data_IF_974585148192
#
_entry.id   IF_974585148192
#
_cell.length_a   1.000
_cell.length_b   1.000
_cell.length_c   1.000
_cell.angle_alpha   90.00
_cell.angle_beta   90.00
_cell.angle_gamma   90.00
#
_symmetry.space_group_name_H-M   'P 1'
#
loop_
_entity.id
_entity.type
_entity.pdbx_description
1 polymer ?
#
# COMPACT_ATOMS: atom_id res chain seq x y z
N UNK A 1 21.77 26.43 -12.47
CA UNK A 1 20.28 26.68 -11.45
C UNK A 1 20.05 25.31 -11.18
N UNK A 2 20.60 24.50 -9.38
CA UNK A 2 20.27 23.64 -9.05
C UNK A 2 19.02 23.50 -8.97
N UNK A 3 17.91 23.13 -9.45
CA UNK A 3 16.67 22.95 -9.05
C UNK A 3 16.66 21.49 -7.64
N UNK A 4 16.77 22.09 -6.80
CA UNK A 4 16.80 21.12 -5.37
C UNK A 4 15.57 20.89 -5.55
N UNK A 5 15.41 19.49 -5.57
CA UNK A 5 14.01 18.79 -5.43
C UNK A 5 13.32 19.27 -4.25
N UNK A 6 11.77 19.93 -4.68
CA UNK A 6 11.27 20.50 -3.32
C UNK A 6 10.71 18.72 -2.85
N UNK A 7 11.17 18.90 -1.32
CA UNK A 7 10.66 17.33 -0.47
C UNK A 7 9.27 17.50 -0.95
N UNK A 8 8.67 15.90 -0.92
CA UNK A 8 7.71 15.73 -1.40
C UNK A 8 6.67 16.04 -2.32
N UNK A 9 7.19 15.64 -3.66
CA UNK A 9 7.04 15.83 -4.76
C UNK A 9 6.65 14.22 -5.38
N UNK A 10 5.97 13.61 -6.37
CA UNK A 10 5.55 12.85 -6.94
C UNK A 10 6.04 12.25 -8.38
N UNK A 11 6.59 13.43 -9.13
CA UNK A 11 6.82 13.17 -10.52
C UNK A 11 6.67 14.33 -11.46
N UNK A 12 6.45 14.96 -12.44
CA UNK A 12 5.92 15.48 -13.30
C UNK A 12 5.00 15.49 -14.05
N UNK A 13 4.15 16.64 -14.56
CA UNK A 13 2.71 16.26 -14.93
C UNK A 13 3.23 16.31 -16.64
N UNK A 14 2.03 15.84 -17.01
CA UNK A 14 1.94 15.38 -18.46
C UNK A 14 1.98 16.78 -19.52
N UNK A 15 1.41 17.42 -18.62
CA UNK A 15 1.19 18.75 -18.93
C UNK A 15 2.63 19.53 -18.44
N UNK A 16 3.50 20.25 -19.21
CA UNK A 16 4.75 20.82 -19.25
C UNK A 16 4.31 22.08 -18.42
N UNK A 17 3.41 22.44 -18.56
CA UNK A 17 3.25 23.85 -18.50
C UNK A 17 2.71 23.82 -16.76
N UNK A 18 2.23 22.67 -16.01
CA UNK A 18 1.65 22.22 -14.64
C UNK A 18 2.92 22.19 -13.84
N UNK A 19 3.87 22.22 -14.28
CA UNK A 19 5.34 21.54 -13.56
C UNK A 19 5.33 20.10 -12.72
N UNK A 20 5.68 20.09 -11.36
CA UNK A 20 6.00 19.22 -10.81
C UNK A 20 4.75 19.23 -9.69
N UNK A 21 4.51 17.56 -9.50
CA UNK A 21 3.39 17.22 -8.46
C UNK A 21 3.86 16.50 -7.49
N UNK A 22 3.16 17.06 -6.68
CA UNK A 22 3.69 17.41 -4.46
C UNK A 22 2.72 16.76 -4.01
N UNK A 23 2.99 15.93 -3.10
CA UNK A 23 2.18 15.31 -2.34
C UNK A 23 0.88 16.35 -1.42
N UNK A 24 2.05 17.72 -1.32
CA UNK A 24 0.44 18.33 -0.65
C UNK A 24 -0.96 18.84 -1.30
N UNK A 25 -0.87 19.15 -2.12
CA UNK A 25 -1.78 19.41 -3.01
C UNK A 25 -2.82 18.47 -3.31
N UNK A 26 -2.58 17.02 -3.03
CA UNK A 26 -3.42 15.76 -2.53
C UNK A 26 -4.88 15.82 -2.07
N UNK A 27 -4.75 16.47 -0.82
CA UNK A 27 -6.12 16.40 0.35
C UNK A 27 -5.58 15.54 1.25
N UNK A 28 -6.52 15.11 2.24
CA UNK A 28 -6.46 14.45 3.61
C UNK A 28 -6.90 13.05 2.91
N UNK A 29 -8.10 12.56 1.89
CA UNK A 29 -8.20 11.20 1.33
C UNK A 29 -8.01 11.09 0.14
N UNK A 30 -6.86 10.14 -0.08
CA UNK A 30 -6.64 9.62 -1.22
C UNK A 30 -6.37 8.67 -1.88
N UNK A 31 -6.72 7.81 -2.97
CA UNK A 31 -7.00 6.52 -3.16
C UNK A 31 -5.94 5.98 -4.59
N UNK A 32 -5.34 4.71 -4.35
CA UNK A 32 -4.39 4.28 -5.06
C UNK A 32 -4.87 3.38 -6.14
N UNK A 33 -5.24 3.48 -7.12
CA UNK A 33 -5.85 2.40 -8.15
C UNK A 33 -5.11 1.83 -9.20
N UNK A 34 -5.48 0.51 -8.83
CA UNK A 34 -4.27 -0.34 -10.53
C UNK A 34 -3.15 -0.99 -9.72
N UNK A 35 -2.43 -2.10 -10.64
CA UNK A 35 -1.65 -2.90 -10.53
C UNK A 35 -0.61 -2.63 -9.80
N UNK A 36 0.04 -1.23 -10.00
CA UNK A 36 1.07 -0.41 -9.91
C UNK A 36 1.03 -0.09 -8.71
N UNK A 37 -0.54 -0.05 -7.75
CA UNK A 37 -0.47 1.03 -6.52
C UNK A 37 0.42 0.44 -5.45
N UNK A 38 1.17 -0.60 -5.36
CA UNK A 38 1.86 -0.59 -4.65
C UNK A 38 3.26 0.19 -4.87
N UNK A 39 4.03 0.46 -6.27
CA UNK A 39 4.98 1.23 -6.24
C UNK A 39 4.35 2.64 -6.54
N UNK A 40 3.38 3.23 -6.53
CA UNK A 40 2.82 4.79 -6.24
C UNK A 40 2.45 4.75 -4.20
N UNK A 41 2.29 3.59 -3.84
CA UNK A 41 2.54 3.23 -2.54
C UNK A 41 4.17 4.06 -1.67
N UNK A 42 4.48 3.22 -2.31
CA UNK A 42 5.72 3.63 -2.27
C UNK A 42 6.74 4.80 -2.19
N UNK A 43 6.31 5.42 -3.34
CA UNK A 43 6.42 6.58 -3.98
C UNK A 43 5.67 7.89 -2.86
N UNK A 44 4.54 7.51 -2.50
CA UNK A 44 4.40 8.10 -1.44
C UNK A 44 4.89 8.38 0.02
N UNK A 45 4.70 7.19 0.37
CA UNK A 45 5.54 6.89 1.72
C UNK A 45 7.06 7.91 1.67
N UNK A 46 7.47 7.21 0.51
CA UNK A 46 8.91 8.07 0.65
C UNK A 46 8.63 9.81 0.27
N UNK A 47 7.81 10.43 -0.58
CA UNK A 47 7.66 11.72 -0.85
C UNK A 47 7.31 11.99 0.66
N UNK A 48 6.37 11.20 1.23
CA UNK A 48 5.81 12.02 2.67
C UNK A 48 7.13 11.97 3.82
N UNK A 49 7.39 11.07 3.44
CA UNK A 49 8.81 10.30 4.64
C UNK A 49 10.11 11.98 4.43
N UNK A 50 10.56 12.51 3.02
CA UNK A 50 11.27 13.38 2.80
C UNK A 50 11.02 14.74 3.45
N UNK A 51 9.39 14.99 3.31
CA UNK A 51 8.86 15.95 4.19
C UNK A 51 8.73 15.96 5.76
N UNK A 52 9.10 15.18 6.24
CA UNK A 52 9.70 14.58 7.80
C UNK A 52 8.40 14.33 8.17
N UNK A 53 7.29 14.31 7.30
CA UNK A 53 6.15 13.47 8.30
C UNK A 53 6.40 12.16 8.63
N UNK A 54 5.16 11.95 9.98
CA UNK A 54 6.11 10.92 10.98
C UNK A 54 4.11 9.96 10.18
N UNK A 55 4.33 8.76 9.45
CA UNK A 55 3.78 8.44 8.58
C UNK A 55 2.99 7.12 9.55
N UNK A 56 2.00 6.38 9.41
CA UNK A 56 2.00 5.22 9.53
C UNK A 56 1.69 4.09 8.34
N UNK A 57 2.83 3.12 8.26
CA UNK A 57 2.62 2.61 7.19
C UNK A 57 1.95 0.94 7.09
N UNK A 58 1.05 0.68 6.82
CA UNK A 58 0.37 -0.70 6.89
C UNK A 58 0.52 -1.55 5.80
N UNK A 59 1.69 -2.27 5.68
CA UNK A 59 1.90 -2.97 4.58
C UNK A 59 1.21 -4.13 4.44
N UNK A 60 0.07 -4.51 4.18
CA UNK A 60 -0.63 -5.61 4.08
C UNK A 60 -0.92 -6.45 3.61
N UNK A 61 -0.43 -6.23 2.08
CA UNK A 61 0.16 -7.23 0.85
C UNK A 61 1.60 -7.39 0.52
N UNK A 62 2.10 -6.84 1.16
CA UNK A 62 3.61 -7.09 0.92
C UNK A 62 3.89 -6.28 -0.22
N UNK A 63 3.73 -4.68 -0.88
CA UNK A 63 3.58 -4.54 -1.83
C UNK A 63 4.30 -3.26 -2.01
N UNK A 64 4.55 -2.99 -0.42
CA UNK A 64 5.77 -1.71 -0.24
C UNK A 64 7.01 -2.34 -0.52
N UNK A 65 8.16 -1.48 -1.31
CA UNK A 65 9.65 -1.92 -1.83
C UNK A 65 10.36 -1.64 -0.59
N UNK A 66 11.13 -2.78 -0.72
CA UNK A 66 12.17 -3.04 0.69
C UNK A 66 13.03 -1.47 0.72
N UNK A 67 13.40 -1.18 -0.84
CA UNK A 67 14.51 0.16 -0.82
C UNK A 67 14.14 1.33 -0.26
N UNK A 68 12.48 1.46 0.70
CA UNK A 68 12.12 2.64 1.37
C UNK A 68 12.32 2.44 3.12
N UNK A 69 12.53 0.60 2.98
CA UNK A 69 12.98 0.75 4.80
C UNK A 69 13.83 1.06 5.55
N UNK A 70 14.65 1.31 4.89
CA UNK A 70 15.66 2.63 6.31
C UNK A 70 15.52 3.97 6.19
N UNK A 71 13.78 4.31 5.73
CA UNK A 71 12.98 5.40 6.01
C UNK A 71 11.96 5.32 7.07
N UNK A 72 11.93 3.94 7.55
CA UNK A 72 10.58 3.55 8.32
C UNK A 72 11.64 2.37 9.55
N UNK A 73 11.27 2.83 10.77
CA UNK A 73 11.28 1.75 11.54
C UNK A 73 10.62 0.59 10.64
N UNK A 74 11.09 -0.88 10.93
CA UNK A 74 10.26 -1.82 10.28
C UNK A 74 9.49 -2.79 11.54
N UNK A 75 8.41 -3.04 11.74
CA UNK A 75 7.93 -4.52 12.68
C UNK A 75 7.50 -5.05 11.61
N UNK A 76 6.95 -6.15 12.06
CA UNK A 76 6.66 -7.54 11.79
C UNK A 76 5.14 -7.81 12.78
N UNK A 77 3.92 -7.52 12.07
CA UNK A 77 2.54 -7.74 12.89
C UNK A 77 2.60 -8.20 14.26
N UNK A 78 3.37 -9.44 14.91
CA UNK A 78 3.40 -10.26 15.66
C UNK A 78 4.06 -9.91 16.29
N UNK A 79 4.74 -8.55 16.41
CA UNK A 79 5.47 -8.15 17.48
C UNK A 79 4.29 -7.09 18.38
N UNK A 80 3.54 -6.61 18.07
CA UNK A 80 2.70 -5.67 18.42
C UNK A 80 1.26 -6.11 18.77
N UNK A 81 1.06 -7.80 18.25
CA UNK A 81 -0.22 -8.28 17.79
C UNK A 81 -0.61 -8.48 19.49
N UNK A 82 -0.14 -8.64 20.42
CA UNK A 82 -0.53 -8.77 21.83
C UNK A 82 -1.48 -7.49 22.40
N UNK A 83 -0.64 -6.13 22.01
CA UNK A 83 -2.06 -4.96 22.37
C UNK A 83 -2.63 -4.61 21.36
N UNK A 84 -2.48 -5.55 19.98
CA UNK A 84 -3.88 -5.04 18.91
C UNK A 84 -5.11 -5.88 19.74
N UNK A 85 -4.74 -6.81 20.41
CA UNK A 85 -6.01 -7.60 21.07
C UNK A 85 -5.91 -7.23 22.47
N UNK A 86 -5.86 -6.44 23.04
CA UNK A 86 -5.53 -5.98 24.37
C UNK A 86 -6.96 -4.68 24.00
N UNK A 87 -8.34 -5.07 24.41
CA UNK A 87 -9.69 -4.35 24.53
C UNK A 87 -8.84 -2.72 25.50
N UNK A 88 -8.94 -1.42 25.14
CA UNK A 88 -8.79 0.01 25.38
C UNK A 88 -10.12 0.10 26.00
N UNK A 89 -10.21 1.09 27.51
CA UNK A 89 -11.10 1.88 27.64
C UNK A 89 -12.04 0.82 28.98
N UNK A 90 -13.21 1.45 29.01
CA UNK A 90 -14.11 0.68 29.30
C UNK A 90 -15.04 -0.16 28.32
N UNK A 91 -14.19 -0.99 27.27
CA UNK A 91 -14.75 -2.25 25.96
C UNK A 91 -15.29 -1.40 25.18
N UNK A 92 -16.50 -0.79 25.29
CA UNK A 92 -17.39 -1.02 24.40
C UNK A 92 -17.35 -0.71 22.92
N UNK A 93 -16.69 1.14 22.83
CA UNK A 93 -15.99 1.48 21.42
C UNK A 93 -15.46 0.78 20.98
N UNK A 94 -14.11 0.35 21.48
CA UNK A 94 -13.02 -0.44 20.93
C UNK A 94 -13.52 -1.71 20.71
N UNK A 95 -14.52 -2.55 21.14
CA UNK A 95 -14.76 -4.09 20.88
C UNK A 95 -15.50 -3.74 19.98
N UNK A 96 -16.12 -2.58 19.94
CA UNK A 96 -17.00 -2.66 18.41
C UNK A 96 -16.17 -2.41 17.13
N UNK A 97 -15.43 -1.79 17.06
CA UNK A 97 -14.06 -2.22 16.03
C UNK A 97 -13.96 -3.24 15.89
N UNK A 98 -13.49 -3.83 17.18
CA UNK A 98 -12.63 -5.39 17.21
C UNK A 98 -13.72 -6.27 16.36
N UNK A 99 -14.90 -5.75 17.01
CA UNK A 99 -16.19 -6.73 16.53
C UNK A 99 -15.77 -6.83 14.91
N UNK A 100 -16.38 -5.79 14.37
CA UNK A 100 -16.24 -5.06 13.18
C UNK A 100 -15.05 -5.55 12.51
N UNK A 101 -13.61 -5.96 12.59
CA UNK A 101 -12.57 -6.61 12.00
C UNK A 101 -12.46 -7.78 11.93
N UNK A 102 -13.04 -8.60 12.94
CA UNK A 102 -13.40 -10.25 12.81
C UNK A 102 -14.35 -10.62 12.11
N UNK A 103 -15.48 -9.67 11.98
CA UNK A 103 -16.54 -9.77 11.30
C UNK A 103 -15.98 -9.33 9.67
N UNK A 104 -15.44 -8.74 9.16
CA UNK A 104 -14.85 -8.65 8.19
C UNK A 104 -14.27 -9.28 7.66
N UNK A 105 -13.43 -9.87 8.44
CA UNK A 105 -12.75 -11.16 7.88
C UNK A 105 -12.57 -12.40 7.77
N UNK A 106 -13.90 -12.90 8.43
CA UNK A 106 -14.33 -13.96 8.86
C UNK A 106 -15.70 -14.29 8.07
N UNK A 107 -16.09 -13.20 7.73
CA UNK A 107 -17.39 -12.73 6.97
C UNK A 107 -18.70 -13.15 7.77
N UNK A 108 -18.78 -12.67 8.75
CA UNK A 108 -20.11 -13.23 9.77
C UNK A 108 -20.95 -12.79 9.25
N UNK A 109 -22.24 -13.36 9.71
CA UNK A 109 -23.50 -13.52 9.93
C UNK A 109 -23.95 -12.34 10.80
N UNK A 110 -24.90 -11.26 10.97
CA UNK A 110 -25.13 -10.68 11.83
C UNK A 110 -25.53 -11.40 13.25
N UNK A 111 -26.05 -12.91 13.40
CA UNK A 111 -25.92 -13.58 14.44
C UNK A 111 -24.73 -13.62 14.98
N UNK A 112 -24.14 -14.20 14.04
CA UNK A 112 -21.86 -14.70 14.88
C UNK A 112 -22.00 -13.25 15.10
N UNK A 113 -21.70 -12.22 14.48
CA UNK A 113 -21.37 -10.60 14.94
C UNK A 113 -22.08 -10.74 16.61
N UNK A 114 -23.25 -10.41 16.70
CA UNK A 114 -23.98 -10.47 17.71
C UNK A 114 -23.05 -11.15 18.91
N UNK A 115 -22.72 -12.46 18.46
CA UNK A 115 -22.61 -13.09 19.74
C UNK A 115 -20.79 -12.44 20.26
N UNK A 116 -20.47 -12.81 18.90
CA UNK A 116 -18.59 -11.80 19.14
C UNK A 116 -19.00 -10.73 20.09
N UNK A 117 -20.14 -9.75 19.74
CA UNK A 117 -19.74 -8.51 20.66
C UNK A 117 -20.25 -9.00 22.23
N UNK A 118 -21.16 -10.21 22.14
CA UNK A 118 -21.46 -10.17 23.60
C UNK A 118 -20.00 -10.86 24.45
N UNK A 119 -19.59 -11.95 23.44
CA UNK A 119 -18.15 -12.44 23.79
C UNK A 119 -16.79 -11.26 24.06
N UNK A 120 -16.89 -10.39 23.35
CA UNK A 120 -15.59 -9.83 23.62
C UNK A 120 -16.23 -8.38 24.91
N UNK A 121 -17.85 -8.40 25.17
CA UNK A 121 -17.98 -7.63 26.05
C UNK A 121 -17.72 -8.19 27.95
N UNK A 122 -17.48 -9.99 27.75
CA UNK A 122 -17.74 -10.61 28.60
C UNK A 122 -16.04 -10.34 29.27
N UNK A 123 -15.20 -10.62 27.89
CA UNK A 123 -13.45 -10.59 27.73
C UNK A 123 -13.14 -8.84 28.53
N UNK A 124 -13.74 -8.19 28.06
CA UNK A 124 -13.72 -7.00 28.35
C UNK A 124 -13.97 -6.44 30.11
N UNK A 125 -14.86 -7.11 30.57
CA UNK A 125 -15.48 -7.44 31.98
C UNK A 125 -14.61 -8.10 32.86
N UNK A 126 -14.01 -9.17 32.02
CA UNK A 126 -12.54 -9.74 32.70
C UNK A 126 -11.34 -9.31 32.59
N UNK A 127 -11.00 -8.23 31.96
CA UNK A 127 -9.87 -7.78 31.73
C UNK A 127 -8.58 -8.51 30.92
N UNK A 128 -9.42 -9.38 29.94
CA UNK A 128 -8.83 -10.18 29.23
C UNK A 128 -8.52 -10.01 27.71
N UNK A 129 -7.41 -10.50 26.67
CA UNK A 129 -7.43 -10.39 25.73
C UNK A 129 -8.72 -10.60 24.88
N UNK A 130 -8.64 -9.49 23.79
CA UNK A 130 -9.67 -9.93 22.51
C UNK A 130 -9.01 -10.87 21.67
N UNK A 131 -8.00 -12.16 22.28
CA UNK A 131 -7.16 -12.93 21.59
C UNK A 131 -8.01 -14.38 20.56
N UNK A 132 -7.97 -14.81 19.80
CA UNK A 132 -8.85 -15.88 19.33
C UNK A 132 -8.86 -17.33 19.80
N UNK A 133 -7.82 -17.06 21.21
CA UNK A 133 -8.02 -18.56 22.04
C UNK A 133 -8.97 -17.74 22.73
N UNK A 134 -8.97 -16.22 23.92
CA UNK A 134 -9.80 -16.09 24.57
C UNK A 134 -11.00 -16.68 23.94
N UNK A 135 -11.76 -15.79 22.71
CA UNK A 135 -12.77 -15.24 22.52
C UNK A 135 -13.31 -17.45 22.02
N UNK A 136 -12.50 -18.09 21.84
CA UNK A 136 -12.81 -19.17 21.59
C UNK A 136 -13.59 -19.76 22.44
N UNK A 137 -12.99 -19.79 23.97
CA UNK A 137 -13.36 -20.15 25.22
C UNK A 137 -14.98 -20.00 25.75
N UNK A 138 -14.81 -18.03 25.31
CA UNK A 138 -15.65 -17.40 25.87
C UNK A 138 -16.90 -17.81 25.06
N UNK A 139 -16.93 -17.50 23.92
CA UNK A 139 -17.93 -17.68 23.25
C UNK A 139 -19.04 -19.13 23.70
N UNK A 140 -18.53 -19.95 24.02
CA UNK A 140 -19.58 -21.36 24.56
C UNK A 140 -20.09 -20.85 25.65
N UNK A 141 -19.62 -19.96 26.13
CA UNK A 141 -20.83 -19.83 27.33
C UNK A 141 -21.65 -18.48 27.14
N UNK A 142 -21.94 -18.16 26.12
CA UNK A 142 -22.26 -16.63 26.00
C UNK A 142 -23.93 -17.42 25.55
N UNK A 143 -24.79 -16.86 26.29
CA UNK A 143 -26.48 -17.43 26.64
C UNK A 143 -27.26 -16.28 25.76
N UNK A 144 -28.35 -16.74 25.24
CA UNK A 144 -29.10 -16.30 24.24
C UNK A 144 -29.34 -16.44 23.13
N UNK A 145 -28.21 -17.27 22.54
CA UNK A 145 -27.68 -17.65 20.91
C UNK A 145 -28.55 -18.71 20.88
N UNK A 146 -28.98 -19.32 19.27
CA UNK A 146 -28.52 -20.48 19.10
C UNK A 146 -27.54 -21.30 18.66
N UNK A 147 -27.71 -22.64 19.66
CA UNK A 147 -26.57 -23.51 19.23
C UNK A 147 -25.58 -23.32 18.02
N UNK A 148 -26.34 -23.58 17.28
CA UNK A 148 -25.54 -23.60 15.97
C UNK A 148 -24.72 -22.33 15.18
N UNK A 149 -25.55 -21.11 15.78
CA UNK A 149 -24.62 -19.91 15.40
C UNK A 149 -23.04 -20.03 16.31
N UNK A 150 -23.41 -20.91 17.31
CA UNK A 150 -22.14 -20.76 18.53
C UNK A 150 -21.27 -21.16 18.12
N UNK A 151 -21.13 -22.56 17.93
CA UNK A 151 -20.75 -23.66 17.36
C UNK A 151 -19.85 -23.08 15.72
N UNK A 152 -20.24 -22.75 15.25
CA UNK A 152 -20.32 -21.88 13.62
C UNK A 152 -19.11 -21.29 13.65
N UNK A 153 -19.37 -20.10 14.64
CA UNK A 153 -18.51 -18.75 14.83
C UNK A 153 -17.12 -19.98 15.60
N UNK A 154 -17.59 -20.49 16.73
CA UNK A 154 -16.45 -20.91 17.19
C UNK A 154 -15.14 -22.21 16.31
N UNK A 155 -15.93 -22.55 15.59
CA UNK A 155 -15.39 -23.06 13.78
C UNK A 155 -14.32 -22.20 13.65
N UNK A 156 -14.89 -21.35 13.52
CA UNK A 156 -14.40 -20.16 12.24
C UNK A 156 -13.12 -19.53 13.40
N UNK A 157 -13.70 -18.72 14.36
CA UNK A 157 -12.14 -18.61 15.05
C UNK A 157 -11.01 -19.27 15.78
N UNK A 158 -11.83 -21.06 16.00
CA UNK A 158 -10.94 -21.76 15.69
C UNK A 158 -9.60 -22.41 15.27
N UNK A 159 -9.90 -21.98 13.69
CA UNK A 159 -9.05 -21.65 12.90
C UNK A 159 -8.08 -20.56 12.72
N UNK A 160 -8.03 -19.80 13.77
CA UNK A 160 -7.25 -17.92 14.05
C UNK A 160 -6.29 -18.79 15.20
N UNK A 161 -6.61 -19.96 15.95
CA UNK A 161 -5.71 -19.99 17.22
C UNK A 161 -4.26 -19.63 17.19
N UNK A 162 -3.67 -20.12 15.82
CA UNK A 162 -2.34 -19.90 15.61
C UNK A 162 -1.64 -18.77 16.09
N UNK A 163 -2.97 -17.66 15.36
CA UNK A 163 -2.20 -16.47 15.61
C UNK A 163 -1.48 -15.96 17.37
N UNK A 164 -1.22 -17.05 17.65
CA UNK A 164 -0.71 -16.44 19.20
C UNK A 164 0.76 -15.69 19.07
N UNK A 165 0.93 -14.69 19.95
CA UNK A 165 2.37 -14.19 19.89
C UNK A 165 3.00 -14.25 21.31
N UNK A 166 3.99 -13.92 21.58
CA UNK A 166 4.59 -14.11 22.57
C UNK A 166 5.93 -13.04 22.66
N UNK A 167 5.57 -12.59 21.39
CA UNK A 167 6.07 -10.82 21.60
C UNK A 167 5.46 -9.18 21.88
N UNK A 168 6.42 -8.25 22.57
CA UNK A 168 5.71 -7.25 23.33
C UNK A 168 6.45 -5.96 22.69
N UNK A 169 6.07 -5.54 21.54
CA UNK A 169 6.41 -4.34 21.01
C UNK A 169 4.74 -3.16 21.63
N UNK A 170 5.28 -2.05 22.21
CA UNK A 170 3.89 -0.98 22.23
C UNK A 170 3.74 -0.62 21.17
N UNK A 171 2.23 -0.80 21.43
CA UNK A 171 1.59 -0.30 20.02
C UNK A 171 1.78 1.74 19.95
N UNK A 172 2.29 1.87 21.06
CA UNK A 172 2.68 3.70 20.89
C UNK A 172 3.54 4.27 19.60
N UNK A 173 4.56 2.80 19.52
CA UNK A 173 5.59 3.15 18.67
C UNK A 173 4.75 3.61 17.11
N UNK A 174 3.41 2.76 16.80
CA UNK A 174 2.49 3.10 15.64
C UNK A 174 2.24 4.49 15.74
N UNK A 175 1.44 4.77 17.04
CA UNK A 175 0.86 6.26 16.68
C UNK A 175 2.02 7.39 16.67
N UNK A 176 3.38 6.98 17.46
CA UNK A 176 3.96 8.22 16.90
C UNK A 176 4.87 8.29 15.39
N UNK A 177 4.14 7.60 14.88
CA UNK A 177 4.35 7.28 13.35
C UNK A 177 6.18 6.76 12.76
N UNK A 178 6.01 6.99 11.91
CA UNK A 178 7.67 6.68 11.39
C UNK A 178 7.90 5.54 11.05
N UNK A 179 6.86 4.66 11.44
CA UNK A 179 6.65 2.96 11.16
C UNK A 179 6.28 2.54 9.76
N UNK A 180 6.44 1.54 9.71
CA UNK A 180 5.77 0.57 8.68
C UNK A 180 5.82 -1.11 9.20
N UNK A 181 4.73 -0.95 9.63
CA UNK A 181 4.70 -2.81 9.95
C UNK A 181 4.05 -3.49 9.17
N UNK A 182 4.80 -5.03 8.58
CA UNK A 182 4.00 -5.42 7.31
C UNK A 182 3.62 -7.02 8.11
N UNK A 183 2.43 -7.31 7.36
CA UNK A 183 1.56 -8.79 7.85
C UNK A 183 2.17 -9.59 6.60
N UNK A 184 3.06 -9.44 5.77
CA UNK A 184 3.38 -10.40 4.77
C UNK A 184 3.76 -11.69 5.18
N UNK A 185 4.09 -12.06 6.41
CA UNK A 185 4.30 -13.16 7.29
C UNK A 185 2.95 -13.76 8.23
N UNK A 186 1.85 -13.21 7.88
CA UNK A 186 0.54 -13.94 8.08
C UNK A 186 0.52 -15.24 7.32
N UNK A 187 0.25 -16.25 8.12
CA UNK A 187 0.16 -18.13 7.87
C UNK A 187 -0.80 -18.60 6.42
N UNK A 188 -1.80 -17.35 6.40
CA UNK A 188 -2.62 -17.43 5.24
C UNK A 188 -3.90 -16.13 4.79
N UNK A 189 -4.53 -15.45 4.57
CA UNK A 189 -5.43 -14.43 3.98
C UNK A 189 -6.17 -13.98 5.16
N UNK A 190 -6.60 -15.03 5.86
CA UNK A 190 -7.67 -14.41 6.46
C UNK A 190 -6.88 -13.97 8.07
N UNK A 191 -5.73 -14.60 7.88
CA UNK A 191 -4.60 -13.90 9.47
C UNK A 191 -4.58 -12.93 9.22
N UNK A 192 -4.11 -12.40 7.86
CA UNK A 192 -3.20 -10.55 7.22
C UNK A 192 -4.71 -9.95 7.17
N UNK A 193 -5.56 -10.20 7.03
CA UNK A 193 -7.25 -9.30 7.20
C UNK A 193 -7.19 -9.24 8.19
N UNK A 194 -7.39 -9.98 9.01
CA UNK A 194 -7.97 -9.94 10.98
C UNK A 194 -6.72 -8.98 11.78
N UNK A 195 -5.48 -9.33 11.56
CA UNK A 195 -4.75 -8.80 12.19
C UNK A 195 -4.68 -7.08 11.67
N UNK A 196 -4.26 -7.37 10.34
CA UNK A 196 -4.65 -5.80 10.14
C UNK A 196 -6.11 -4.93 10.15
N UNK A 197 -7.14 -5.52 10.00
CA UNK A 197 -8.17 -4.85 10.91
C UNK A 197 -8.01 -5.11 12.04
N UNK A 198 -7.18 -5.29 12.84
CA UNK A 198 -7.28 -4.96 14.51
C UNK A 198 -6.35 -3.87 14.93
N UNK A 199 -5.32 -4.07 13.69
CA UNK A 199 -4.43 -2.55 13.81
C UNK A 199 -5.12 -1.14 13.53
N UNK A 200 -6.01 -1.43 12.64
CA UNK A 200 -6.82 -0.27 12.02
C UNK A 200 -7.86 0.08 13.50
N UNK A 201 -8.29 -0.88 13.99
CA UNK A 201 -9.07 -0.34 15.01
C UNK A 201 -8.80 -0.01 16.22
N UNK A 202 -7.50 -0.22 16.53
CA UNK A 202 -6.78 -0.02 17.41
C UNK A 202 -6.27 1.36 16.86
N UNK A 203 -5.50 2.01 16.05
CA UNK A 203 -5.32 3.09 15.68
C UNK A 203 -6.65 3.85 15.48
N UNK A 204 -7.70 3.66 15.02
CA UNK A 204 -8.67 4.78 15.28
C UNK A 204 -9.49 4.68 16.46
N UNK A 205 -9.59 3.74 17.25
CA UNK A 205 -9.58 3.83 18.85
C UNK A 205 -8.56 4.71 19.32
N UNK A 206 -7.52 4.64 19.11
CA UNK A 206 -6.59 5.98 20.03
C UNK A 206 -6.50 7.50 19.55
N UNK A 207 -6.81 7.30 18.28
CA UNK A 207 -6.75 8.51 17.32
C UNK A 207 -7.80 9.37 17.97
N UNK A 208 -8.88 9.17 19.02
CA UNK A 208 -9.73 9.87 19.70
C UNK A 208 -9.53 9.90 21.04
N UNK A 209 -8.86 8.94 21.85
CA UNK A 209 -8.07 9.18 23.36
C UNK A 209 -6.99 9.25 23.29
N UNK A 210 -5.85 9.84 22.77
CA UNK A 210 -4.35 9.38 22.36
C UNK A 210 -4.34 11.01 21.88
N UNK A 211 -2.98 11.98 22.59
CA UNK A 211 -2.73 13.06 22.11
C UNK A 211 -1.68 12.85 20.95
N UNK A 212 -0.66 11.13 21.25
CA UNK A 212 0.22 10.72 20.02
C UNK A 212 -0.85 10.75 18.73
N UNK A 213 -0.33 11.16 17.51
CA UNK A 213 -1.15 10.72 16.29
C UNK A 213 0.00 10.46 15.34
N UNK A 214 0.15 9.72 14.45
CA UNK A 214 0.89 9.43 13.00
C UNK A 214 -0.01 10.83 12.55
N UNK A 215 1.24 11.77 11.15
CA UNK A 215 0.68 13.10 10.50
C UNK A 215 0.20 12.59 9.14
N UNK A 216 -0.22 11.23 9.42
CA UNK A 216 -1.09 10.03 7.91
C UNK A 216 -0.87 8.91 8.39
N UNK A 217 -2.16 7.57 7.60
CA UNK A 217 -2.07 6.39 7.69
C UNK A 217 -2.16 6.22 6.44
N UNK A 218 -1.30 4.90 5.69
CA UNK A 218 -0.77 4.56 4.64
C UNK A 218 -1.22 2.99 4.59
N UNK A 219 -2.17 2.56 4.40
CA UNK A 219 -2.57 0.62 4.22
C UNK A 219 -2.31 0.44 2.38
N UNK A 220 -1.64 0.11 2.69
CA UNK A 220 -1.67 -0.86 1.10
C UNK A 220 -2.65 -2.41 1.35
N UNK A 221 -2.93 -2.84 0.18
CA UNK A 221 -3.95 -4.33 0.49
C UNK A 221 -5.56 -3.83 0.32
N UNK A 222 -6.01 -2.34 0.52
CA UNK A 222 -7.41 -1.90 1.16
C UNK A 222 -8.53 -2.79 0.31
N UNK A 223 -8.01 -3.63 -0.98
CA UNK A 223 -9.69 -4.36 -1.43
C UNK A 223 -9.39 -5.81 -0.19
N UNK A 224 -8.41 -6.33 0.51
CA UNK A 224 -8.91 -7.05 0.99
C UNK A 224 -9.36 -7.13 2.47
N UNK A 225 -9.04 -5.81 2.98
CA UNK A 225 -10.04 -5.22 4.32
C UNK A 225 -11.19 -4.57 4.07
N UNK A 226 -11.55 -3.70 3.08
CA UNK A 226 -12.49 -3.16 2.39
C UNK A 226 -13.25 -3.28 1.84
N UNK A 227 -13.68 -4.95 1.68
CA UNK A 227 -14.29 -5.70 0.39
C UNK A 227 -15.96 -4.95 -0.01
N UNK A 228 -16.01 -4.84 -1.17
CA UNK A 228 -17.71 -4.76 -1.98
C UNK A 228 -18.55 -6.71 -1.31
N UNK A 229 -18.85 -6.25 -0.37
CA UNK A 229 -19.66 -7.67 -0.35
C UNK A 229 -21.32 -7.01 -0.25
N UNK A 230 -21.44 -7.48 -0.91
CA UNK A 230 -22.92 -7.11 -1.14
C UNK A 230 -23.85 -7.74 -0.24
N UNK A 231 -23.45 -8.83 0.61
CA UNK A 231 -24.28 -9.36 1.58
C UNK A 231 -24.04 -9.25 3.22
N UNK A 232 -23.32 -8.35 3.41
CA UNK A 232 -22.73 -7.81 4.73
C UNK A 232 -22.41 -6.88 5.06
N UNK A 233 -23.06 -5.95 5.61
CA UNK A 233 -22.57 -4.31 6.28
C UNK A 233 -21.50 -4.50 7.53
N UNK A 234 -20.77 -5.48 7.58
CA UNK A 234 -19.66 -5.39 8.84
C UNK A 234 -17.90 -4.17 8.32
N UNK A 235 -18.26 -4.48 7.14
CA UNK A 235 -17.32 -3.46 6.82
C UNK A 235 -17.44 -2.36 6.86
N UNK A 236 -18.38 -1.92 6.84
CA UNK A 236 -19.23 -0.75 6.53
C UNK A 236 -18.91 -0.12 7.33
N UNK A 237 -18.99 -0.01 9.25
CA UNK A 237 -18.59 0.29 10.06
C UNK A 237 -17.26 0.92 10.16
N UNK A 238 -16.58 -0.28 9.93
CA UNK A 238 -14.71 0.02 9.68
C UNK A 238 -14.33 0.83 8.97
N UNK A 239 -14.99 1.11 8.12
CA UNK A 239 -14.42 2.03 6.62
C UNK A 239 -15.34 3.58 7.40
N UNK A 240 -16.94 3.62 7.92
CA UNK A 240 -17.49 4.69 8.14
C UNK A 240 -16.31 5.76 9.14
N UNK A 241 -15.96 4.54 10.15
CA UNK A 241 -14.78 5.76 11.56
C UNK A 241 -13.29 5.88 10.46
N UNK A 242 -13.36 4.87 9.82
CA UNK A 242 -11.90 5.48 8.84
C UNK A 242 -12.02 6.79 8.29
N UNK A 243 -12.84 6.77 7.49
CA UNK A 243 -13.44 8.47 7.03
C UNK A 243 -13.80 9.55 8.14
N UNK A 244 -13.69 8.98 9.23
CA UNK A 244 -14.02 10.20 10.34
C UNK A 244 -12.95 10.14 10.88
N UNK A 245 -11.60 9.36 10.43
CA UNK A 245 -10.21 9.47 11.03
C UNK A 245 -9.83 10.88 11.28
N UNK A 246 -9.28 11.68 12.14
CA UNK A 246 -8.99 13.20 12.13
C UNK A 246 -7.52 12.72 11.41
N UNK A 247 -7.02 12.72 10.74
CA UNK A 247 -5.22 12.41 9.93
C UNK A 247 -5.91 12.25 8.78
N UNK A 248 -4.85 12.78 7.87
CA UNK A 248 -4.94 12.25 6.47
C UNK A 248 -4.88 10.35 6.04
N UNK A 249 -5.50 10.36 5.44
CA UNK A 249 -5.52 8.70 4.78
C UNK A 249 -5.14 8.24 3.52
N UNK A 250 -4.05 7.51 3.23
CA UNK A 250 -4.25 6.85 2.02
C UNK A 250 -4.04 5.51 1.74
N UNK A 251 -5.01 5.12 0.94
CA UNK A 251 -5.50 3.86 0.63
C UNK A 251 -4.78 3.17 -0.29
N UNK A 252 -4.34 1.91 -0.99
CA UNK A 252 -4.12 1.43 -2.03
C UNK A 252 -4.94 0.30 -2.46
N UNK A 253 -4.98 -0.09 -3.45
CA UNK A 253 -5.95 -1.43 -4.02
C UNK A 253 -5.15 -1.38 -5.18
N UNK A 254 -4.76 -2.84 -6.03
CA UNK A 254 -4.51 -3.31 -6.84
C UNK A 254 -5.50 -4.37 -7.62
N UNK A 255 -6.57 -4.18 -6.84
CA UNK A 255 -8.16 -4.69 -7.49
C UNK A 255 -9.72 -3.33 -7.48
N UNK A 256 -9.11 -2.18 -7.94
CA UNK A 256 -10.38 -1.64 -7.26
C UNK A 256 -11.75 -2.02 -7.84
N UNK A 257 -12.03 -3.17 -8.12
CA UNK A 257 -13.59 -3.58 -8.24
C UNK A 257 -13.73 -4.26 -6.80
N UNK A 258 -13.05 -5.10 -6.13
CA UNK A 258 -13.25 -5.70 -4.89
C UNK A 258 -12.95 -4.28 -3.93
N UNK A 259 -13.12 -3.35 -3.91
CA UNK A 259 -13.39 -2.36 -2.88
C UNK A 259 -14.65 -1.96 -2.87
N UNK A 260 -15.34 -1.31 -1.59
CA UNK A 260 -16.37 -1.40 -1.02
C UNK A 260 -16.81 0.26 -1.75
N UNK A 261 -17.91 0.76 -2.54
CA UNK A 261 -18.05 1.51 -3.72
C UNK A 261 -18.55 2.71 -2.77
N UNK A 262 -18.78 2.89 -1.59
CA UNK A 262 -18.94 3.77 -0.64
C UNK A 262 -17.59 4.50 -0.21
N UNK A 263 -16.41 3.91 0.43
CA UNK A 263 -15.19 3.97 0.21
C UNK A 263 -14.50 5.06 -1.17
N UNK A 264 -14.80 4.40 -1.85
CA UNK A 264 -14.06 5.02 -3.29
C UNK A 264 -14.87 5.98 -3.49
N UNK A 265 -15.94 6.46 -3.43
CA UNK A 265 -16.59 8.02 -3.54
C UNK A 265 -16.53 8.81 -2.35
N UNK A 266 -15.99 8.49 -1.46
CA UNK A 266 -15.37 9.22 -0.45
C UNK A 266 -14.26 9.97 -0.18
N UNK A 267 -13.62 9.53 -0.96
CA UNK A 267 -11.73 9.91 -1.46
C UNK A 267 -11.87 11.25 -1.85
N UNK A 268 -11.15 12.34 -1.38
CA UNK A 268 -10.89 13.67 -2.00
C UNK A 268 -10.40 13.79 -3.48
N UNK A 269 -9.19 12.40 -3.48
CA UNK A 269 -8.27 12.29 -4.74
C UNK A 269 -8.33 10.60 -5.48
N UNK A 270 -8.48 10.60 -6.44
CA UNK A 270 -8.03 9.08 -6.94
C UNK A 270 -6.91 9.09 -7.76
N UNK A 271 -5.98 8.62 -7.60
CA UNK A 271 -5.08 8.03 -8.58
C UNK A 271 -4.90 6.46 -9.29
N UNK A 272 -5.18 6.84 -10.37
CA UNK A 272 -5.21 5.44 -11.29
C UNK A 272 -3.57 5.11 -11.97
N UNK A 273 -3.52 4.18 -11.73
CA UNK A 273 -2.72 3.73 -12.68
C UNK A 273 -3.03 3.51 -14.64
N UNK A 274 -1.81 3.58 -15.10
CA UNK A 274 -2.38 3.92 -17.03
C UNK A 274 -3.82 2.55 -16.77
N UNK A 275 -3.18 1.64 -16.68
CA UNK A 275 -4.13 0.01 -16.69
C UNK A 275 -5.47 0.34 -16.64
N UNK A 276 -5.78 0.94 -15.22
CA UNK A 276 -6.66 0.71 -14.27
C UNK A 276 -7.26 1.88 -14.68
N UNK A 277 -7.05 3.15 -15.33
CA UNK A 277 -7.30 4.50 -15.99
C UNK A 277 -7.92 3.72 -17.57
N UNK A 278 -6.86 3.06 -18.50
CA UNK A 278 -7.75 2.57 -19.56
C UNK A 278 -8.85 1.50 -19.38
N UNK A 279 -9.19 0.40 -18.59
CA UNK A 279 -10.10 -0.05 -18.33
C UNK A 279 -11.55 0.81 -18.10
N UNK A 280 -11.38 1.93 -17.80
CA UNK A 280 -12.39 2.65 -18.23
C UNK A 280 -13.27 3.15 -19.39
N UNK A 281 -14.21 2.60 -19.67
CA UNK A 281 -14.76 2.92 -20.75
C UNK A 281 -15.54 4.55 -21.52
N UNK A 282 -15.80 4.39 -20.13
CA UNK A 282 -16.32 6.01 -20.15
C UNK A 282 -15.99 7.51 -20.13
N UNK A 283 -14.53 7.27 -20.25
CA UNK A 283 -14.21 8.31 -19.77
C UNK A 283 -13.11 8.84 -21.03
N UNK A 284 -13.52 10.00 -22.08
CA UNK A 284 -13.15 10.27 -23.26
C UNK A 284 -11.38 11.36 -22.53
N UNK A 285 -10.37 10.56 -22.40
CA UNK A 285 -9.25 11.54 -22.04
C UNK A 285 -7.90 10.75 -23.30
N UNK A 286 -6.78 11.17 -23.41
CA UNK A 286 -5.80 10.86 -24.38
C UNK A 286 -5.38 9.46 -23.21
N UNK A 287 -5.23 8.53 -24.25
CA UNK A 287 -4.46 7.06 -23.49
C UNK A 287 -3.28 7.67 -22.98
N UNK A 288 -3.35 7.18 -21.62
CA UNK A 288 -2.63 7.58 -20.28
C UNK A 288 -0.88 6.81 -20.97
N UNK A 289 0.26 7.64 -21.10
CA UNK A 289 1.17 6.81 -21.12
C UNK A 289 1.63 5.64 -20.40
N UNK A 290 2.09 4.79 -21.18
CA UNK A 290 2.09 3.02 -20.12
C UNK A 290 3.14 4.07 -19.03
N UNK A 291 3.08 3.58 -17.59
CA UNK A 291 3.75 4.17 -16.65
C UNK A 291 3.38 5.39 -16.03
N UNK A 292 2.51 5.85 -16.79
CA UNK A 292 1.96 7.50 -16.12
C UNK A 292 0.67 6.83 -15.35
N UNK A 293 0.31 8.27 -14.21
CA UNK A 293 -0.55 7.68 -13.18
C UNK A 293 -1.27 8.77 -13.86
N UNK A 294 -2.67 8.88 -13.05
CA UNK A 294 -3.64 9.98 -13.58
C UNK A 294 -4.35 10.22 -12.24
N UNK A 295 -4.18 11.55 -11.94
CA UNK A 295 -4.76 12.29 -10.60
C UNK A 295 -6.34 12.76 -10.82
N UNK A 296 -7.31 12.41 -10.40
CA UNK A 296 -8.91 12.63 -10.24
C UNK A 296 -9.08 13.53 -9.18
N UNK A 297 -9.09 14.87 -8.72
CA UNK A 297 -9.86 15.66 -7.72
C UNK A 297 -11.16 15.68 -8.02
N UNK A 298 -11.55 15.05 -7.23
CA UNK A 298 -12.96 15.00 -7.19
C UNK A 298 -13.31 16.51 -6.48
N UNK A 299 -12.72 16.83 -5.67
CA UNK A 299 -13.35 18.18 -5.31
C UNK A 299 -13.40 18.94 -6.35
N UNK A 300 -12.70 19.15 -6.80
CA UNK A 300 -12.14 20.25 -8.38
C UNK A 300 -13.05 19.89 -9.52
N UNK A 301 -12.93 18.35 -9.60
CA UNK A 301 -13.54 17.86 -10.79
C UNK A 301 -12.16 18.09 -11.86
N UNK A 302 -10.72 17.50 -11.17
CA UNK A 302 -9.69 18.41 -11.86
C UNK A 302 -9.29 16.80 -12.56
N UNK A 303 -8.37 17.14 -13.46
CA UNK A 303 -7.80 15.32 -14.04
C UNK A 303 -6.37 16.10 -14.60
N UNK A 304 -5.11 14.98 -13.88
CA UNK A 304 -3.98 15.40 -14.52
C UNK A 304 -3.39 14.10 -14.22
N UNK A 305 -2.42 14.06 -15.36
CA UNK A 305 -1.41 12.71 -15.86
C UNK A 305 -0.64 13.37 -15.15
N UNK A 306 0.49 12.25 -14.70
CA UNK A 306 1.83 12.38 -14.65
C UNK A 306 2.90 11.13 -14.62
N UNK A 307 3.96 11.82 -14.71
CA UNK A 307 5.14 10.59 -14.83
C UNK A 307 5.93 10.56 -13.11
N UNK A 308 5.71 9.03 -13.19
CA UNK A 308 6.43 8.94 -11.30
C UNK A 308 8.26 9.41 -11.63
N UNK A 309 8.42 10.25 -10.12
CA UNK A 309 9.98 10.43 -9.96
C UNK A 309 10.25 9.09 -9.59
N UNK A 310 12.33 9.07 -9.99
CA UNK A 310 12.88 7.76 -8.94
C UNK A 310 12.90 8.03 -7.70
N UNK A 311 12.30 6.90 -6.82
CA UNK A 311 12.50 6.40 -5.63
C UNK A 311 14.10 6.31 -5.44
N UNK A 312 14.82 7.42 -4.25
CA UNK A 312 15.75 6.60 -3.66
C UNK A 312 15.82 5.62 -2.77
N UNK A 313 16.46 4.46 -2.80
CA UNK A 313 16.74 3.63 -1.82
C UNK A 313 17.82 4.36 -0.71
N UNK A 314 17.22 4.09 0.39
CA UNK A 314 17.77 4.26 1.81
C UNK A 314 18.48 3.04 2.16
N UNK A 315 19.23 2.59 2.35
CA UNK A 315 19.47 1.28 3.12
C UNK A 315 20.36 1.65 4.22
N UNK A 316 20.21 0.69 5.07
CA UNK A 316 19.93 0.53 6.41
C UNK A 316 21.31 0.83 6.83
N UNK A 317 22.09 0.14 6.18
CA UNK A 317 23.61 -0.04 6.71
C UNK A 317 24.86 1.07 6.11
N UNK A 318 25.63 1.02 7.05
CA UNK A 318 26.22 2.06 6.27
C UNK A 318 27.98 1.31 5.11
N UNK A 319 26.57 1.40 4.25
CA UNK A 319 28.01 1.31 2.52
C UNK A 319 29.04 2.39 2.50
N UNK A 320 29.79 2.54 2.02
CA UNK A 320 30.94 3.48 1.54
C UNK A 320 29.73 4.67 1.18
N UNK A 321 29.99 5.60 1.48
CA UNK A 321 29.32 7.12 0.90
C UNK A 321 29.59 6.93 -0.52
N UNK A 322 28.61 6.58 -1.32
CA UNK A 322 28.47 7.20 -2.62
C UNK A 322 28.03 8.82 -3.20
N UNK A 323 29.32 8.66 -3.77
CA UNK A 323 29.29 10.61 -4.05
C UNK A 323 27.42 10.95 -4.00
N UNK A 324 26.92 12.26 -3.32
CA UNK A 324 25.83 12.81 -3.69
C UNK A 324 25.35 13.34 -5.08
N UNK A 325 25.47 12.32 -5.87
CA UNK A 325 24.38 12.87 -7.67
C UNK A 325 23.36 12.66 -7.64
N UNK A 326 22.94 14.16 -8.14
CA UNK A 326 21.65 14.42 -8.59
C UNK A 326 21.04 13.44 -8.71
N UNK A 327 19.49 13.20 -8.85
CA UNK A 327 18.29 12.31 -9.40
C UNK A 327 18.49 11.48 -10.17
N UNK A 328 19.43 11.16 -10.78
CA UNK A 328 19.96 9.75 -11.29
C UNK A 328 19.52 8.45 -10.84
N UNK A 329 19.47 7.48 -11.44
CA UNK A 329 19.18 6.11 -11.02
C UNK A 329 20.93 5.82 -10.97
N UNK A 330 20.68 4.54 -10.12
CA UNK A 330 21.74 3.92 -9.70
C UNK A 330 22.99 4.03 -10.58
N UNK A 331 23.64 4.25 -10.54
CA UNK A 331 24.52 3.50 -12.26
C UNK A 331 24.81 1.84 -12.41
N UNK A 332 24.40 0.70 -11.18
CA UNK A 332 23.79 -0.32 -11.02
C UNK A 332 22.67 -0.83 -12.12
N UNK A 333 22.03 0.31 -12.02
CA UNK A 333 20.39 0.01 -12.46
C UNK A 333 20.65 0.39 -13.95
N UNK A 334 21.14 1.87 -14.30
CA UNK A 334 21.22 2.13 -15.70
C UNK A 334 22.06 1.31 -16.43
N UNK A 335 23.28 0.33 -15.52
CA UNK A 335 24.34 -0.82 -16.12
C UNK A 335 23.61 -1.78 -16.45
N UNK A 336 22.48 -2.36 -15.40
CA UNK A 336 21.58 -3.58 -15.93
C UNK A 336 20.75 -3.17 -16.59
N UNK A 337 19.71 -2.27 -17.24
CA UNK A 337 18.82 -2.02 -18.39
C UNK A 337 19.42 -1.91 -19.24
N UNK A 338 20.77 -1.24 -19.49
CA UNK A 338 21.45 -1.75 -21.06
C UNK A 338 22.15 -2.88 -21.47
N UNK A 339 22.52 -3.50 -20.29
CA UNK A 339 22.88 -5.30 -20.68
C UNK A 339 21.94 -5.75 -20.75
N UNK A 340 20.61 -5.67 -20.60
CA UNK A 340 19.69 -6.87 -20.47
C UNK A 340 18.73 -6.26 -21.93
N UNK A 341 18.52 -5.10 -22.66
CA UNK A 341 18.21 -4.50 -23.81
C UNK A 341 19.57 -4.67 -25.04
N UNK A 342 20.39 -4.80 -24.54
CA UNK A 342 21.26 -5.10 -25.25
C UNK A 342 21.72 -6.64 -25.62
N UNK A 343 21.19 -7.39 -24.78
CA UNK A 343 21.07 -9.27 -24.95
C UNK A 343 20.08 -9.56 -25.53
N UNK A 344 18.82 -8.86 -25.87
CA UNK A 344 17.62 -9.27 -25.87
C UNK A 344 16.87 -8.39 -27.33
N UNK A 345 16.89 -8.98 -28.46
CA UNK A 345 16.73 -8.09 -29.47
C UNK A 345 15.14 -7.78 -30.14
N UNK A 346 14.18 -8.02 -28.71
CA UNK A 346 12.70 -7.68 -28.87
C UNK A 346 12.73 -6.83 -27.45
N UNK A 347 13.61 -6.69 -26.77
CA UNK A 347 13.19 -5.90 -25.43
C UNK A 347 12.48 -4.36 -25.49
N UNK A 348 11.17 -5.05 -25.38
CA UNK A 348 10.04 -3.72 -24.46
C UNK A 348 10.25 -3.31 -22.93
N UNK A 349 9.74 -1.92 -22.84
CA UNK A 349 9.25 -1.85 -21.74
C UNK A 349 9.27 -2.74 -20.86
N UNK A 350 7.68 -3.39 -20.94
CA UNK A 350 7.52 -4.23 -20.08
C UNK A 350 7.91 -5.55 -20.07
N UNK A 351 8.64 -5.73 -20.98
CA UNK A 351 9.41 -7.06 -20.80
C UNK A 351 10.81 -6.72 -19.78
N UNK A 352 11.28 -5.49 -20.02
CA UNK A 352 12.43 -5.14 -19.11
C UNK A 352 12.04 -5.21 -17.49
N UNK A 353 11.00 -4.47 -17.51
CA UNK A 353 10.42 -4.01 -15.87
C UNK A 353 10.00 -4.96 -15.47
N UNK A 354 9.33 -6.32 -15.73
CA UNK A 354 9.23 -7.88 -15.63
C UNK A 354 10.00 -8.36 -15.28
N UNK A 355 10.95 -8.27 -15.95
CA UNK A 355 12.37 -9.00 -15.89
C UNK A 355 13.35 -8.74 -14.80
N UNK A 356 13.46 -7.86 -14.57
CA UNK A 356 13.91 -6.27 -13.48
C UNK A 356 13.54 -6.35 -12.09
N UNK A 357 11.93 -6.30 -11.76
CA UNK A 357 11.26 -6.46 -11.06
C UNK A 357 11.92 -7.36 -9.83
N UNK A 358 12.38 -8.30 -9.57
CA UNK A 358 12.49 -9.05 -8.58
C UNK A 358 13.78 -8.25 -8.20
N UNK A 359 14.84 -7.80 -8.40
CA UNK A 359 16.07 -7.03 -8.18
C UNK A 359 15.69 -5.27 -8.36
N UNK A 360 14.90 -5.06 -8.76
CA UNK A 360 14.80 -3.73 -9.00
C UNK A 360 13.14 -3.10 -8.77
N UNK A 361 12.84 -2.22 -8.06
CA UNK A 361 11.37 -1.89 -7.88
C UNK A 361 11.18 -1.30 -9.26
N UNK A 362 9.89 -2.23 -9.93
CA UNK A 362 9.52 -1.71 -11.16
C UNK A 362 9.24 0.04 -11.62
N UNK A 363 8.80 0.43 -11.15
CA UNK A 363 8.78 2.26 -10.85
C UNK A 363 10.28 2.76 -11.48
N UNK A 364 11.08 2.13 -10.63
CA UNK A 364 12.62 2.98 -10.46
C UNK A 364 13.06 2.73 -12.11
N UNK A 365 12.96 1.08 -12.73
CA UNK A 365 12.93 0.31 -13.83
C UNK A 365 12.49 1.43 -15.31
N UNK A 366 11.03 1.50 -14.57
CA UNK A 366 10.28 2.31 -15.99
C UNK A 366 10.92 3.85 -15.89
N UNK A 367 11.32 4.31 -14.99
CA UNK A 367 11.62 5.61 -15.27
C UNK A 367 12.83 5.88 -15.87
N UNK A 368 14.11 5.13 -15.37
CA UNK A 368 15.28 5.19 -15.90
C UNK A 368 15.02 4.72 -17.36
N UNK A 369 14.44 3.63 -17.99
CA UNK A 369 14.56 3.30 -19.25
C UNK A 369 13.72 5.08 -19.73
N UNK A 370 13.06 5.29 -19.52
CA UNK A 370 12.00 6.61 -20.15
C UNK A 370 13.12 8.01 -20.02
N UNK A 371 14.45 7.70 -19.11
CA UNK A 371 15.20 9.19 -19.19
C UNK A 371 16.49 8.21 -20.33
N UNK A 372 16.69 7.52 -20.29
CA UNK A 372 17.53 6.61 -20.95
C UNK A 372 16.81 6.92 -22.64
N UNK A 373 16.16 6.99 -22.88
CA UNK A 373 15.01 6.92 -24.24
C UNK A 373 14.89 8.84 -24.38
N UNK A 374 14.75 9.31 -23.59
CA UNK A 374 14.47 11.22 -23.76
C UNK A 374 15.96 11.20 -24.09
N UNK A 375 17.61 11.12 -23.59
CA UNK A 375 18.87 11.30 -23.26
C UNK A 375 19.65 10.59 -24.62
N UNK A 376 18.81 9.89 -25.41
CA UNK A 376 18.89 9.37 -26.54
C UNK A 376 20.13 7.97 -26.36
N UNK A 377 20.47 7.43 -25.04
CA UNK A 377 20.97 5.78 -24.99
C UNK A 377 20.17 5.18 -26.10
N UNK A 378 18.45 5.03 -25.69
CA UNK A 378 18.28 4.29 -26.01
C UNK A 378 17.03 4.77 -27.60
N UNK A 379 16.99 4.11 -28.46
CA UNK A 379 16.01 4.18 -29.41
C UNK A 379 14.78 3.13 -29.59
N UNK A 380 13.73 3.62 -29.82
CA UNK A 380 12.32 2.87 -30.01
C UNK A 380 12.01 2.21 -31.53
N UNK A 381 12.34 1.07 -32.03
CA UNK A 381 11.96 1.07 -33.18
C UNK A 381 11.67 -0.14 -33.68
N UNK A 382 10.93 -0.24 -34.59
CA UNK A 382 9.57 -1.92 -35.41
C UNK A 382 10.29 -2.60 -35.05
N UNK A 383 10.61 -3.60 -34.42
CA UNK A 383 11.43 -5.15 -34.89
C UNK A 383 10.53 -6.18 -34.84
N UNK A 384 10.64 -7.49 -35.66
CA UNK A 384 9.84 -7.96 -36.04
C UNK A 384 10.65 -9.62 -35.57
N UNK A 385 9.87 -10.83 -35.02
CA UNK A 385 10.71 -12.28 -34.68
C UNK A 385 10.09 -12.50 -35.15
N UNK A 386 10.55 -13.37 -36.54
CA UNK A 386 10.22 -14.68 -37.39
C UNK A 386 9.13 -13.73 -38.10
N UNK A 387 7.76 -14.49 -38.25
CA UNK A 387 7.03 -14.30 -39.24
C UNK A 387 5.76 -14.13 -38.15
N UNK A 388 5.88 -13.29 -37.18
CA UNK A 388 5.21 -12.60 -36.42
C UNK A 388 4.71 -11.42 -36.53
N UNK A 389 3.62 -10.17 -35.55
CA UNK A 389 3.53 -9.28 -35.59
C UNK A 389 5.12 -8.24 -35.39
N UNK A 390 4.73 -6.65 -35.89
CA UNK A 390 6.22 -6.25 -35.85
C UNK A 390 5.61 -5.52 -34.18
N UNK A 391 6.95 -5.31 -33.51
CA UNK A 391 6.41 -4.68 -32.17
C UNK A 391 7.70 -3.80 -32.06
N UNK A 392 7.27 -2.58 -30.91
CA UNK A 392 7.92 -1.74 -30.87
C UNK A 392 8.93 -1.74 -29.88
N UNK A 393 10.22 -2.24 -29.77
CA UNK A 393 11.25 -2.25 -29.42
C UNK A 393 12.97 -1.62 -28.67
N UNK A 394 12.95 -1.70 -27.58
CA UNK A 394 14.47 -0.72 -27.81
C UNK A 394 15.73 -0.93 -28.22
N UNK A 395 16.56 -0.01 -28.63
CA UNK A 395 17.74 -0.50 -29.17
C UNK A 395 18.90 -0.05 -28.38
N UNK A 396 19.18 -0.18 -28.50
CA UNK A 396 21.03 0.95 -27.26
C UNK A 396 21.98 1.55 -28.50
N UNK A 397 21.70 2.35 -28.40
CA UNK A 397 22.22 3.95 -29.12
C UNK A 397 23.82 3.25 -29.17
N UNK A 398 25.04 4.11 -30.64
CA UNK A 398 26.44 4.03 -29.86
C UNK A 398 26.03 4.88 -28.49
N UNK A 399 25.93 6.02 -28.33
CA UNK A 399 26.01 6.86 -26.68
C UNK A 399 25.54 5.76 -25.71
N UNK A 400 24.87 5.05 -25.79
CA UNK A 400 23.97 4.22 -24.93
C UNK A 400 25.63 2.59 -24.75
N UNK A 401 25.92 2.43 -25.51
CA UNK A 401 26.93 1.23 -25.60
C UNK A 401 28.44 2.18 -25.18
N UNK A 402 28.77 3.19 -25.36
CA UNK A 402 29.93 4.28 -24.57
C UNK A 402 29.10 4.47 -23.24
N UNK A 403 28.13 4.68 -22.00
CA UNK A 403 27.63 4.94 -21.73
C UNK A 403 27.96 3.70 -20.93
N UNK A 404 27.56 2.25 -21.12
CA UNK A 404 27.67 1.41 -20.98
C UNK A 404 29.11 0.45 -20.56
N UNK A 405 30.11 0.88 -21.07
CA UNK A 405 31.15 0.66 -21.01
C UNK A 405 31.98 1.62 -20.01
N UNK A 406 31.87 2.41 -19.87
CA UNK A 406 32.00 3.65 -18.38
C UNK A 406 31.36 3.18 -17.03
N UNK A 407 30.30 2.22 -17.37
CA UNK A 407 29.53 1.98 -15.79
C UNK A 407 30.13 0.43 -15.74
N UNK A 408 31.06 -0.13 -16.74
CA UNK A 408 31.59 -1.51 -16.16
C UNK A 408 32.84 -1.15 -16.23
N UNK A 409 33.49 -0.25 -16.35
CA UNK A 409 35.29 0.16 -15.47
C UNK A 409 34.92 0.51 -14.42
#
# INVERSE_FOLDING_TARGET
MEVLGRPGWLGYALDRSKGKVGVQGLGDRVLLLGRSAGDLSTLMAYAQAEEGKKIALLDVDGSISPEIRGYFRAFDYRSMLYEAFHLEGEGAAHGQLVASAYAAALDLTSEEEAILQAALQKLSEQNDLASPSSLFDVIGGVEGFRGFYVDKLKGRIGALRLLETTRVDSFDEVMNGGIMVSFDSAPYPQASELTAGLFIAKILYLLTSSEKRPDALLITGAHSLFKNLTRFQHSGRLVAHLLEAPIPLVLASPIPALLNDRLIESMDVRIYSSEAWNARKDWKQPAALAYSYTICDDRSGAMMGFVPRFVRPKWSTPGPMLPRHSDRASPELTKTILEEISGYDLANRQSVVSYLAPTFLALNVGTEIDRLHSEGYLILEPKQAGSGPRILAYTVTESGRRLLRELTK
#
